data_IF_372280620756
#
_entry.id   IF_372280620756
#
_cell.length_a   1.000
_cell.length_b   1.000
_cell.length_c   1.000
_cell.angle_alpha   90.00
_cell.angle_beta   90.00
_cell.angle_gamma   90.00
#
_symmetry.space_group_name_H-M   'P 1'
#
loop_
_entity.id
_entity.type
_entity.pdbx_description
1 polymer ?
#
# COMPACT_ATOMS: atom_id res chain seq x y z
N UNK A 1 -1.06 -14.88 -16.66
CA UNK A 1 -1.66 -14.30 -17.19
C UNK A 1 -3.03 -14.47 -17.05
N UNK A 2 -3.81 -13.03 -17.54
CA UNK A 2 -5.08 -12.89 -17.31
C UNK A 2 -6.03 -13.97 -18.30
N UNK A 3 -6.70 -15.14 -17.47
CA UNK A 3 -8.28 -15.32 -17.85
C UNK A 3 -8.82 -14.98 -19.16
N UNK A 4 -8.87 -16.44 -20.15
CA UNK A 4 -9.97 -15.63 -21.80
C UNK A 4 -10.95 -14.95 -20.85
N UNK A 5 -11.55 -13.66 -22.12
CA UNK A 5 -12.51 -13.23 -21.56
C UNK A 5 -12.76 -12.37 -20.60
N UNK A 6 -11.92 -11.95 -19.27
CA UNK A 6 -11.67 -11.11 -18.51
C UNK A 6 -12.20 -9.57 -18.98
N UNK A 7 -12.58 -8.60 -18.24
CA UNK A 7 -13.43 -7.62 -18.05
C UNK A 7 -12.45 -6.20 -17.54
N UNK A 8 -11.79 -6.48 -16.31
CA UNK A 8 -10.81 -6.00 -15.70
C UNK A 8 -9.76 -6.52 -14.79
N UNK A 9 -8.83 -6.00 -14.51
CA UNK A 9 -7.73 -6.57 -13.47
C UNK A 9 -7.67 -5.38 -12.21
N UNK A 10 -8.09 -5.82 -11.26
CA UNK A 10 -8.16 -4.83 -9.80
C UNK A 10 -7.19 -5.23 -8.79
N UNK A 11 -6.50 -4.39 -8.69
CA UNK A 11 -5.11 -4.38 -7.89
C UNK A 11 -5.49 -3.09 -7.14
N UNK A 12 -5.14 -3.84 -5.59
CA UNK A 12 -5.44 -3.31 -4.56
C UNK A 12 -3.54 -3.17 -3.99
N UNK A 13 -2.85 -2.08 -3.52
CA UNK A 13 -1.31 -2.02 -3.41
C UNK A 13 -1.17 -1.20 -2.30
N UNK A 14 -0.31 -1.85 -1.02
CA UNK A 14 0.21 -1.43 -0.16
C UNK A 14 1.45 -1.31 0.01
N UNK A 15 1.71 -0.02 0.38
CA UNK A 15 3.46 0.86 0.39
C UNK A 15 3.57 1.31 1.52
N UNK A 16 4.22 0.76 2.07
CA UNK A 16 5.19 1.43 3.50
C UNK A 16 6.73 0.97 3.94
N UNK A 17 7.39 2.23 3.58
CA UNK A 17 8.94 1.91 3.77
C UNK A 17 9.57 1.74 2.29
N UNK A 18 10.55 0.67 2.66
CA UNK A 18 10.75 -0.50 1.06
C UNK A 18 9.92 -1.68 1.01
N UNK A 19 8.85 -1.74 1.69
CA UNK A 19 7.61 -3.15 2.02
C UNK A 19 6.50 -2.44 0.62
N UNK A 20 6.18 -3.62 -0.32
CA UNK A 20 4.83 -3.75 -1.02
C UNK A 20 4.84 -4.85 -0.90
N UNK A 21 2.95 -4.48 -0.47
CA UNK A 21 2.19 -6.26 -0.54
C UNK A 21 0.87 -5.00 -1.39
N UNK A 22 0.62 -6.52 -2.31
CA UNK A 22 -0.52 -6.29 -3.06
C UNK A 22 -1.70 -7.30 -3.16
N UNK A 23 -2.78 -6.92 -3.48
CA UNK A 23 -3.99 -7.96 -3.65
C UNK A 23 -4.70 -8.24 -5.36
N UNK A 24 -4.54 -9.08 -5.92
CA UNK A 24 -4.76 -9.08 -7.10
C UNK A 24 -5.97 -9.82 -7.50
N UNK A 25 -6.97 -8.76 -8.01
CA UNK A 25 -8.54 -9.91 -8.67
C UNK A 25 -8.70 -9.53 -10.30
N UNK A 26 -9.58 -10.77 -10.66
CA UNK A 26 -9.67 -10.57 -12.28
C UNK A 26 -11.61 -10.29 -12.16
N UNK A 27 -11.64 -9.21 -13.12
CA UNK A 27 -13.48 -9.25 -12.73
C UNK A 27 -13.60 -10.21 -14.42
N UNK A 28 -14.87 -10.80 -14.03
CA UNK A 28 -15.13 -11.72 -15.41
C UNK A 28 -16.86 -11.00 -15.79
N UNK A 29 -17.03 -11.31 -16.96
CA UNK A 29 -17.71 -10.56 -17.48
C UNK A 29 -19.54 -10.94 -16.77
N UNK A 30 -19.29 -12.04 -16.19
CA UNK A 30 -20.56 -12.56 -15.27
C UNK A 30 -20.42 -11.71 -14.13
N UNK A 31 -19.21 -10.68 -13.53
CA UNK A 31 -19.19 -10.08 -12.03
C UNK A 31 -18.27 -10.44 -11.29
N UNK A 32 -18.29 -12.15 -11.65
CA UNK A 32 -17.39 -12.75 -10.72
C UNK A 32 -15.80 -12.21 -10.63
N UNK A 33 -15.27 -12.31 -9.61
CA UNK A 33 -13.35 -12.10 -9.22
C UNK A 33 -12.97 -13.44 -8.95
N UNK A 34 -11.93 -13.56 -9.78
CA UNK A 34 -11.40 -14.59 -9.75
C UNK A 34 -9.80 -13.99 -8.64
N UNK A 35 -9.59 -14.23 -7.40
CA UNK A 35 -8.61 -13.82 -6.96
C UNK A 35 -7.35 -14.97 -7.86
N UNK A 36 -6.24 -13.22 -8.19
CA UNK A 36 -5.09 -14.29 -8.83
C UNK A 36 -3.82 -14.55 -7.34
N UNK A 37 -3.74 -15.86 -7.30
CA UNK A 37 -2.22 -15.73 -6.59
C UNK A 37 -1.12 -15.82 -7.05
N UNK A 38 -0.37 -15.13 -6.16
CA UNK A 38 0.83 -15.50 -6.98
C UNK A 38 1.86 -13.39 -7.06
N UNK A 39 2.75 -13.34 -7.01
CA UNK A 39 3.52 -12.10 -6.97
C UNK A 39 3.31 -10.93 -8.44
N UNK A 40 3.21 -9.78 -7.90
CA UNK A 40 2.80 -8.71 -8.96
C UNK A 40 4.19 -9.00 -9.67
N UNK A 41 3.78 -8.73 -10.97
CA UNK A 41 5.50 -8.82 -11.61
C UNK A 41 6.43 -7.26 -11.14
N UNK A 42 7.49 -7.45 -11.28
CA UNK A 42 8.83 -6.48 -10.82
C UNK A 42 8.62 -5.08 -11.27
N UNK A 43 8.29 -4.95 -12.30
CA UNK A 43 8.39 -3.73 -13.38
C UNK A 43 6.62 -3.13 -12.71
N UNK A 44 5.54 -3.59 -12.45
CA UNK A 44 4.34 -3.07 -12.06
C UNK A 44 4.94 -2.87 -10.47
N UNK A 45 5.50 -3.38 -9.68
CA UNK A 45 6.18 -2.77 -8.30
C UNK A 45 6.51 -2.08 -8.63
N UNK A 46 7.86 -2.08 -9.27
CA UNK A 46 8.53 -0.82 -9.90
C UNK A 46 7.71 0.70 -10.04
N UNK A 47 7.15 0.65 -11.02
CA UNK A 47 6.23 1.57 -11.50
C UNK A 47 5.37 2.21 -10.28
N UNK A 48 4.43 1.72 -9.38
CA UNK A 48 4.19 2.18 -8.22
C UNK A 48 4.69 2.45 -7.43
N UNK A 49 5.96 2.16 -7.22
CA UNK A 49 7.03 2.68 -6.19
C UNK A 49 7.45 4.60 -6.88
N UNK A 50 7.87 4.38 -8.45
CA UNK A 50 7.68 5.60 -8.95
C UNK A 50 6.67 6.78 -9.00
N UNK A 51 5.33 5.92 -8.70
CA UNK A 51 4.20 6.79 -8.98
C UNK A 51 4.14 7.19 -7.62
N UNK A 52 4.28 6.54 -6.56
CA UNK A 52 4.12 6.85 -4.89
C UNK A 52 5.38 8.06 -4.90
N UNK A 53 6.69 8.37 -5.31
CA UNK A 53 7.46 9.12 -5.45
C UNK A 53 6.70 10.24 -6.23
N UNK A 54 6.40 10.59 -7.30
CA UNK A 54 6.17 11.10 -8.21
C UNK A 54 5.04 12.16 -7.78
N UNK A 55 4.06 11.82 -7.30
CA UNK A 55 2.82 12.29 -6.31
C UNK A 55 3.43 12.44 -5.09
N UNK A 56 4.37 12.55 -4.08
CA UNK A 56 5.08 13.08 -3.09
C UNK A 56 4.64 14.32 -3.05
N UNK A 57 3.71 15.06 -1.69
CA UNK A 57 3.81 16.47 -1.41
C UNK A 57 4.44 16.54 -0.04
N UNK A 58 5.62 17.49 -0.53
CA UNK A 58 6.22 18.37 0.42
C UNK A 58 5.38 17.97 1.98
N UNK A 59 5.53 17.95 3.27
CA UNK A 59 4.69 18.08 4.41
C UNK A 59 3.63 17.46 4.76
N UNK A 60 2.92 16.52 2.84
CA UNK A 60 1.70 16.23 3.61
C UNK A 60 2.15 14.44 3.56
N UNK A 61 3.26 14.22 2.72
CA UNK A 61 3.73 13.09 2.91
C UNK A 61 3.06 12.49 1.53
N UNK A 62 2.94 11.37 1.26
CA UNK A 62 2.41 9.94 0.04
C UNK A 62 1.66 9.06 0.43
N UNK A 63 0.64 8.39 -0.28
CA UNK A 63 -0.29 7.87 -0.46
C UNK A 63 -0.02 6.47 0.62
N UNK A 64 -0.68 5.80 1.48
CA UNK A 64 -0.58 4.42 2.09
C UNK A 64 -1.09 3.16 0.36
N UNK A 65 -2.18 3.18 0.40
CA UNK A 65 -2.68 2.45 -0.21
C UNK A 65 -3.21 2.81 -1.59
N UNK A 66 -2.67 2.10 -3.00
CA UNK A 66 -3.83 2.61 -4.07
C UNK A 66 -4.71 1.29 -4.67
N UNK A 67 -5.76 1.76 -5.33
CA UNK A 67 -6.56 1.08 -5.88
C UNK A 67 -6.06 0.94 -7.48
N UNK A 68 -5.81 0.38 -8.09
CA UNK A 68 -5.73 0.30 -9.51
C UNK A 68 -6.53 -0.34 -10.31
N UNK A 69 -7.62 0.04 -11.09
CA UNK A 69 -8.32 -1.33 -12.06
C UNK A 69 -7.83 -0.85 -13.73
N UNK A 70 -7.59 -2.00 -14.21
CA UNK A 70 -7.21 -2.13 -15.40
C UNK A 70 -8.15 -2.65 -16.34
N UNK A 71 -8.97 -1.99 -17.16
CA UNK A 71 -9.81 -2.47 -18.41
C UNK A 71 -9.83 -2.91 -19.43
N UNK A 72 -10.09 -4.10 -20.19
CA UNK A 72 -9.76 -4.89 -20.81
C UNK A 72 -9.84 -4.02 -22.06
N UNK A 73 -10.68 -3.05 -22.01
CA UNK A 73 -10.71 -1.86 -23.26
C UNK A 73 -9.36 -0.62 -23.06
N UNK A 74 -8.68 -1.48 -22.45
CA UNK A 74 -7.30 -0.15 -22.13
C UNK A 74 -7.54 0.82 -21.44
N UNK A 75 -8.92 1.15 -20.94
CA UNK A 75 -8.75 2.13 -19.57
C UNK A 75 -8.29 1.94 -18.55
N UNK A 76 -7.18 2.79 -17.89
CA UNK A 76 -6.65 2.50 -16.26
C UNK A 76 -7.41 3.83 -15.20
N UNK A 77 -7.63 3.31 -14.31
CA UNK A 77 -7.95 3.88 -13.24
C UNK A 77 -7.09 3.80 -11.86
N UNK A 78 -6.75 4.96 -11.24
CA UNK A 78 -5.75 4.79 -10.05
C UNK A 78 -6.46 6.03 -8.90
N UNK A 79 -6.60 5.36 -8.35
CA UNK A 79 -7.18 5.89 -6.51
C UNK A 79 -6.04 5.66 -5.18
N UNK A 80 -5.78 7.01 -4.84
CA UNK A 80 -5.27 6.89 -3.71
C UNK A 80 -5.43 7.35 -2.12
N UNK A 81 -4.94 6.79 -1.72
CA UNK A 81 -5.51 7.03 0.19
C UNK A 81 -4.13 7.47 0.58
N UNK A 82 -4.13 8.55 1.20
CA UNK A 82 -3.40 9.11 1.89
C UNK A 82 -3.42 8.85 3.77
N UNK A 83 -4.76 8.86 3.71
CA UNK A 83 -5.48 9.21 5.28
C UNK A 83 -5.89 8.20 5.99
N UNK A 84 -6.52 6.91 5.31
CA UNK A 84 -6.62 5.56 5.90
C UNK A 84 -5.43 4.34 6.35
N UNK A 85 -5.36 3.76 7.75
CA UNK A 85 -5.42 3.03 7.86
C UNK A 85 -5.25 1.50 6.42
N UNK A 86 -3.87 1.27 6.50
CA UNK A 86 -4.52 0.01 5.16
C UNK A 86 -4.50 -0.82 6.26
N UNK A 87 -5.30 -1.99 5.13
CA UNK A 87 -5.50 -3.22 5.40
C UNK A 87 -4.63 -4.27 6.40
N UNK A 88 -3.43 -3.69 5.96
CA UNK A 88 -2.77 -4.86 5.86
C UNK A 88 -1.22 -3.95 7.13
N UNK A 89 -0.71 -5.02 7.90
CA UNK A 89 -0.34 -4.55 9.31
C UNK A 89 1.38 -4.99 8.89
N UNK A 90 2.14 -4.11 8.71
CA UNK A 90 3.34 -3.70 9.14
C UNK A 90 4.38 -3.47 10.45
N UNK A 91 6.12 -3.97 10.04
CA UNK A 91 6.73 -3.37 11.36
C UNK A 91 6.69 -2.22 11.68
N UNK A 92 7.09 -1.96 12.59
CA UNK A 92 7.37 -0.38 12.81
C UNK A 92 8.30 0.50 12.33
N UNK A 93 9.51 -0.46 11.74
CA UNK A 93 10.69 -0.09 11.14
C UNK A 93 9.91 -0.08 9.93
N UNK A 94 9.45 -0.42 9.39
CA UNK A 94 8.54 0.00 7.96
C UNK A 94 8.13 1.35 7.85
N UNK A 95 7.56 1.61 9.07
CA UNK A 95 6.40 2.88 9.35
C UNK A 95 7.60 4.60 9.34
N UNK A 96 8.45 3.81 10.04
CA UNK A 96 9.57 4.82 10.55
C UNK A 96 10.40 4.93 9.41
N UNK A 97 10.88 4.48 8.49
CA UNK A 97 11.15 4.29 7.26
C UNK A 97 10.80 4.94 6.07
N UNK A 98 9.06 4.87 6.34
CA UNK A 98 8.17 5.38 5.50
C UNK A 98 8.11 6.89 5.50
N UNK A 99 8.17 7.26 7.06
CA UNK A 99 8.33 8.83 7.67
C UNK A 99 9.48 9.45 7.38
N UNK A 100 10.64 8.73 7.32
CA UNK A 100 11.46 9.44 7.38
C UNK A 100 12.04 9.38 5.48
N UNK A 101 11.53 9.10 4.70
CA UNK A 101 11.51 9.09 2.87
C UNK A 101 10.07 10.03 2.73
N UNK A 102 9.63 9.88 3.38
CA UNK A 102 8.14 10.82 2.83
C UNK A 102 7.49 11.76 4.25
N UNK A 103 8.39 12.40 4.67
CA UNK A 103 8.13 13.61 5.71
C UNK A 103 6.59 13.71 6.03
N UNK A 104 5.87 13.99 7.02
CA UNK A 104 4.36 14.53 7.32
C UNK A 104 4.95 15.40 8.02
N UNK A 105 3.85 17.05 8.13
CA UNK A 105 4.08 17.80 9.15
C UNK A 105 3.06 17.22 10.21
N UNK A 106 2.69 17.58 11.35
CA UNK A 106 2.02 17.12 12.81
C UNK A 106 0.54 17.08 12.49
N UNK A 107 0.24 18.09 11.59
CA UNK A 107 -0.91 18.40 10.98
C UNK A 107 -1.54 17.70 9.51
N UNK A 108 -0.63 16.52 9.42
CA UNK A 108 -0.88 15.94 8.11
C UNK A 108 -0.59 14.52 8.50
N UNK A 109 -0.38 14.17 9.94
CA UNK A 109 -0.05 13.17 10.90
C UNK A 109 -1.01 11.75 11.12
N UNK A 110 -1.88 11.56 10.73
CA UNK A 110 -2.95 10.60 11.38
C UNK A 110 -2.49 9.93 12.64
N UNK A 111 -3.18 9.87 13.54
CA UNK A 111 -3.33 9.23 15.25
C UNK A 111 -2.89 7.52 14.63
N UNK A 112 -3.65 7.01 13.60
CA UNK A 112 -2.78 5.50 13.68
C UNK A 112 -1.78 5.32 13.10
N UNK A 113 -1.05 6.21 12.24
CA UNK A 113 0.32 6.48 12.12
C UNK A 113 1.41 6.94 12.97
N UNK A 114 1.10 7.77 14.38
CA UNK A 114 1.59 7.97 15.10
C UNK A 114 2.08 6.65 16.13
N UNK A 115 1.05 6.05 16.47
CA UNK A 115 0.94 4.88 17.54
C UNK A 115 1.93 3.79 16.29
N UNK A 116 1.65 3.60 15.32
CA UNK A 116 2.56 2.63 14.65
C UNK A 116 4.39 2.77 14.18
N UNK A 117 4.43 3.91 13.89
CA UNK A 117 6.18 4.12 14.18
C UNK A 117 6.60 4.40 15.36
N UNK A 118 5.77 4.32 16.19
CA UNK A 118 6.60 4.64 17.97
C UNK A 118 6.86 2.99 17.91
N UNK A 119 8.61 2.20 18.90
CA UNK A 119 8.82 1.37 19.52
C UNK A 119 7.82 1.06 20.36
N UNK A 120 7.18 -0.36 20.51
CA UNK A 120 6.48 -0.77 21.47
C UNK A 120 7.62 -0.21 22.89
N UNK A 121 7.38 0.12 23.79
CA UNK A 121 7.70 0.47 24.83
C UNK A 121 8.26 -0.91 25.28
N UNK A 122 9.69 -0.83 25.29
CA UNK A 122 10.41 -2.42 26.45
C UNK A 122 9.58 -2.46 28.05
N UNK A 123 8.84 -3.72 27.63
CA UNK A 123 8.69 -4.45 28.59
C UNK A 123 9.82 -4.47 29.54
N UNK A 124 10.51 -3.81 30.29
CA UNK A 124 11.70 -4.32 31.35
C UNK A 124 11.00 -5.69 31.79
N UNK A 125 11.59 -7.33 31.35
CA UNK A 125 11.02 -8.13 32.28
C UNK A 125 12.18 -8.08 33.60
N UNK A 126 11.32 -7.44 34.64
CA UNK A 126 11.51 -7.01 35.75
C UNK A 126 12.07 -8.78 36.79
N UNK A 127 13.41 -9.07 36.61
CA UNK A 127 13.60 -10.05 37.22
C UNK A 127 12.98 -10.84 38.42
N UNK A 128 12.22 -11.20 38.96
CA UNK A 128 11.66 -11.72 40.24
C UNK A 128 13.26 -13.00 40.65
N UNK A 129 13.73 -12.41 41.62
CA UNK A 129 14.65 -13.38 42.77
C UNK A 129 14.72 -15.07 42.56
#
# INVERSE_FOLDING_TARGET
MAPPGWVAVDLTVVCVGPETRSRLGVRMPDGSVVKVTGPVPREGTRLLREFRRAVYRPRLGTWFTARVAVEAAGRISIEVDYENAPLMEFAPEAWREDLRRFPRDPEHLPDWLRGRATPPAHRTSGGAR
#
